data_IF_699689723569
#
_entry.id   IF_699689723569
#
_cell.length_a   1.000
_cell.length_b   1.000
_cell.length_c   1.000
_cell.angle_alpha   90.00
_cell.angle_beta   90.00
_cell.angle_gamma   90.00
#
_symmetry.space_group_name_H-M   'P 1'
#
loop_
_entity.id
_entity.type
_entity.pdbx_description
1 polymer ?
#
# COMPACT_ATOMS: atom_id res chain seq x y z
N UNK A 1 -15.30 4.79 13.77
CA UNK A 1 -14.78 5.66 12.58
C UNK A 1 -16.10 6.53 12.33
N UNK A 2 -17.24 6.45 12.20
CA UNK A 2 -18.91 7.30 12.02
C UNK A 2 -18.50 8.89 12.91
N UNK A 3 -18.30 8.76 14.56
CA UNK A 3 -18.35 9.46 15.23
C UNK A 3 -17.21 10.45 15.41
N UNK A 4 -15.74 9.91 15.17
CA UNK A 4 -14.54 10.60 14.57
C UNK A 4 -14.44 11.29 13.21
N UNK A 5 -15.29 10.60 12.36
CA UNK A 5 -15.45 11.50 11.10
C UNK A 5 -16.57 12.59 10.97
N UNK A 6 -17.80 12.61 12.00
CA UNK A 6 -18.31 13.31 12.27
C UNK A 6 -17.55 14.41 12.96
N UNK A 7 -16.90 14.66 14.18
CA UNK A 7 -16.36 15.34 14.59
C UNK A 7 -15.16 16.44 14.36
N UNK A 8 -14.29 15.74 13.05
CA UNK A 8 -14.26 16.03 12.57
C UNK A 8 -14.54 17.32 11.35
N UNK A 9 -15.80 16.43 10.59
CA UNK A 9 -16.48 17.48 9.92
C UNK A 9 -17.11 18.92 10.76
N UNK A 10 -17.16 18.37 12.18
CA UNK A 10 -17.89 19.20 13.15
C UNK A 10 -16.65 20.55 13.41
N UNK A 11 -15.62 20.51 13.04
CA UNK A 11 -14.43 21.75 13.19
C UNK A 11 -15.31 22.69 12.63
N UNK A 12 -15.35 22.37 11.09
CA UNK A 12 -15.92 23.32 10.15
C UNK A 12 -16.94 23.49 9.62
N UNK A 13 -18.33 23.25 10.68
CA UNK A 13 -19.66 23.87 10.45
C UNK A 13 -20.00 22.55 11.15
N UNK A 14 -21.59 22.73 11.53
CA UNK A 14 -22.57 21.82 11.55
C UNK A 14 -22.63 20.33 11.02
N UNK A 15 -23.03 19.23 11.45
CA UNK A 15 -22.99 18.11 11.14
C UNK A 15 -24.81 18.01 10.78
N UNK A 16 -25.18 17.29 10.33
CA UNK A 16 -26.20 17.04 10.10
C UNK A 16 -26.40 15.28 10.43
N UNK A 17 -27.53 14.98 11.23
CA UNK A 17 -27.91 13.71 11.10
C UNK A 17 -28.51 12.69 9.84
N UNK A 18 -27.96 11.24 9.81
CA UNK A 18 -28.97 10.82 9.18
C UNK A 18 -28.77 9.15 9.19
N UNK A 19 -30.33 8.64 8.70
CA UNK A 19 -30.39 7.50 8.51
C UNK A 19 -29.64 6.38 7.46
N UNK A 20 -28.89 5.10 7.84
CA UNK A 20 -28.27 4.79 6.59
C UNK A 20 -28.58 3.23 6.67
N UNK A 21 -28.87 2.02 5.88
CA UNK A 21 -28.56 0.96 5.87
C UNK A 21 -26.69 1.12 4.58
N UNK A 22 -25.86 0.40 5.36
CA UNK A 22 -24.83 -0.27 4.55
C UNK A 22 -24.82 -1.73 4.37
N UNK A 23 -24.12 -1.71 3.29
CA UNK A 23 -23.43 -3.20 2.44
C UNK A 23 -22.44 -2.68 2.00
N UNK A 24 -21.12 -4.04 1.88
CA UNK A 24 -19.91 -3.56 1.18
C UNK A 24 -19.77 -5.16 0.87
N UNK A 25 -19.33 -4.95 -0.11
CA UNK A 25 -18.32 -6.58 -1.00
C UNK A 25 -16.90 -6.50 -0.14
N UNK A 26 -16.41 -5.43 0.40
CA UNK A 26 -15.06 -5.49 0.92
C UNK A 26 -14.97 -6.22 2.38
N UNK A 27 -14.22 -7.48 2.30
CA UNK A 27 -14.36 -7.73 3.56
C UNK A 27 -13.27 -7.11 4.45
N UNK A 28 -14.13 -7.40 6.12
CA UNK A 28 -13.69 -6.75 7.35
C UNK A 28 -12.13 -7.34 7.71
N UNK A 29 -11.32 -7.11 8.20
CA UNK A 29 -10.16 -7.68 8.22
C UNK A 29 -9.21 -8.65 7.55
N UNK A 30 -9.59 -8.55 6.34
CA UNK A 30 -8.31 -9.03 5.20
C UNK A 30 -7.62 -8.43 4.52
N UNK A 31 -7.18 -7.01 5.53
CA UNK A 31 -5.88 -6.08 4.63
C UNK A 31 -6.33 -5.45 3.56
N UNK A 32 -7.89 -5.13 3.40
CA UNK A 32 -7.98 -4.26 2.03
C UNK A 32 -8.64 -2.98 2.28
N UNK A 33 -8.30 -2.96 3.46
CA UNK A 33 -8.44 -1.22 3.92
C UNK A 33 -9.83 -1.19 3.90
N UNK A 34 -11.10 -2.20 4.16
CA UNK A 34 -12.43 -2.12 4.69
C UNK A 34 -12.67 -0.72 5.69
N UNK A 35 -11.91 -0.07 6.57
CA UNK A 35 -11.92 0.58 7.64
C UNK A 35 -11.67 2.22 7.01
N UNK A 36 -10.65 2.41 6.10
CA UNK A 36 -10.96 3.30 5.29
C UNK A 36 -11.83 3.77 4.75
N UNK A 37 -12.32 2.90 3.50
CA UNK A 37 -13.54 2.82 2.51
C UNK A 37 -15.04 3.20 3.61
N UNK A 38 -15.18 2.51 4.92
CA UNK A 38 -16.32 3.43 5.71
C UNK A 38 -15.92 4.25 6.03
N UNK A 39 -14.83 4.83 6.34
CA UNK A 39 -14.07 6.33 7.27
C UNK A 39 -15.02 7.45 5.62
N UNK A 40 -14.08 7.01 4.69
CA UNK A 40 -14.67 7.72 3.62
C UNK A 40 -15.96 7.67 3.26
N UNK A 41 -16.59 6.76 2.93
CA UNK A 41 -17.90 6.58 2.63
C UNK A 41 -18.97 7.48 4.28
N UNK A 42 -18.53 7.23 4.90
CA UNK A 42 -19.40 8.02 6.19
C UNK A 42 -18.60 9.59 5.83
N UNK A 43 -18.09 10.00 5.57
CA UNK A 43 -17.43 11.55 5.36
C UNK A 43 -18.31 12.22 4.37
N UNK A 44 -18.09 11.40 2.83
CA UNK A 44 -19.39 11.91 2.00
C UNK A 44 -20.58 11.88 2.63
N UNK A 45 -20.89 10.69 2.94
CA UNK A 45 -22.56 10.87 3.57
C UNK A 45 -22.62 12.08 4.47
N UNK A 46 -21.83 12.55 5.28
CA UNK A 46 -21.96 13.60 6.22
C UNK A 46 -21.95 14.88 5.69
N UNK A 47 -21.18 14.84 4.67
CA UNK A 47 -20.71 16.35 4.12
C UNK A 47 -21.68 16.49 3.09
N UNK A 48 -22.71 15.63 2.41
CA UNK A 48 -23.58 15.74 1.51
C UNK A 48 -24.98 16.04 2.49
N UNK A 49 -25.28 15.45 3.46
CA UNK A 49 -26.15 15.86 4.25
C UNK A 49 -26.16 17.35 4.82
N UNK A 50 -25.07 17.61 5.17
CA UNK A 50 -24.81 18.85 5.77
C UNK A 50 -24.60 20.57 4.10
N UNK A 51 -24.80 19.78 3.09
CA UNK A 51 -24.93 20.54 2.00
C UNK A 51 -23.51 20.91 1.66
N UNK A 52 -22.53 20.34 2.09
CA UNK A 52 -21.01 20.51 2.39
C UNK A 52 -19.99 19.71 1.37
N UNK A 53 -20.40 19.10 0.05
CA UNK A 53 -19.51 18.25 -0.13
C UNK A 53 -17.75 18.44 -0.47
N UNK A 54 -17.59 17.76 0.32
CA UNK A 54 -15.91 17.90 0.23
C UNK A 54 -15.31 16.92 -0.82
N UNK A 55 -13.69 18.14 -1.39
CA UNK A 55 -12.60 17.29 -2.18
C UNK A 55 -12.44 15.70 -1.63
N UNK A 56 -11.77 14.85 -2.83
CA UNK A 56 -11.12 13.18 -2.02
C UNK A 56 -10.28 13.38 -0.40
N UNK A 57 -9.23 14.48 -1.02
CA UNK A 57 -8.28 14.65 0.20
C UNK A 57 -8.82 15.00 1.26
N UNK A 58 -10.28 16.10 1.31
CA UNK A 58 -10.36 16.39 2.77
C UNK A 58 -11.66 15.05 3.21
N UNK A 59 -11.77 14.06 2.56
CA UNK A 59 -12.40 13.21 2.95
C UNK A 59 -11.72 12.26 3.59
N UNK A 60 -10.30 12.09 2.67
CA UNK A 60 -9.73 11.31 2.94
C UNK A 60 -9.01 11.13 4.43
N UNK A 61 -8.64 12.88 4.66
CA UNK A 61 -8.20 13.11 5.91
C UNK A 61 -9.30 12.98 7.45
N UNK A 62 -10.47 12.84 6.88
CA UNK A 62 -11.65 13.05 8.03
C UNK A 62 -11.63 11.46 8.69
N UNK A 63 -11.46 10.58 7.84
CA UNK A 63 -11.00 9.25 7.93
C UNK A 63 -10.04 8.88 8.35
N UNK A 64 -8.98 9.34 8.28
CA UNK A 64 -7.41 9.15 8.53
C UNK A 64 -7.55 9.35 10.24
N UNK A 65 -8.17 11.15 10.53
CA UNK A 65 -8.29 11.94 12.00
C UNK A 65 -9.49 10.58 12.61
N UNK A 66 -10.23 10.03 12.11
CA UNK A 66 -11.05 9.07 12.76
C UNK A 66 -10.72 7.36 12.77
N UNK A 67 -9.57 7.13 12.34
CA UNK A 67 -8.53 6.10 12.75
C UNK A 67 -8.03 6.60 13.68
N UNK A 68 -7.20 7.15 13.65
CA UNK A 68 -5.64 8.00 14.27
C UNK A 68 -6.04 8.52 15.98
N UNK A 69 -6.87 9.40 15.64
CA UNK A 69 -7.57 9.93 17.07
C UNK A 69 -8.77 9.35 17.82
N UNK A 70 -9.20 8.77 17.09
CA UNK A 70 -10.46 8.10 17.98
C UNK A 70 -10.25 6.17 18.01
N UNK A 71 -9.43 5.96 16.77
CA UNK A 71 -9.30 4.36 17.34
C UNK A 71 -8.09 4.45 17.84
N UNK A 72 -6.90 5.31 17.92
CA UNK A 72 -5.63 4.81 17.99
C UNK A 72 -4.72 4.17 17.20
N UNK A 73 -5.53 3.92 16.26
CA UNK A 73 -4.44 3.21 14.90
C UNK A 73 -4.12 4.22 14.52
N UNK A 74 -2.23 4.50 14.21
CA UNK A 74 -1.63 4.84 13.41
C UNK A 74 -1.41 4.72 12.04
N UNK A 75 -2.60 4.83 11.38
CA UNK A 75 -2.53 4.54 9.84
C UNK A 75 -2.21 5.82 9.07
N UNK A 76 -1.54 5.78 7.53
CA UNK A 76 -1.19 6.63 6.80
C UNK A 76 -2.50 7.11 5.84
N UNK A 77 -1.90 7.73 5.13
CA UNK A 77 -3.23 8.50 4.33
C UNK A 77 -3.32 7.57 2.91
N UNK A 78 -2.81 7.08 2.39
CA UNK A 78 -2.55 6.08 1.32
C UNK A 78 -4.29 5.14 1.12
N UNK A 79 -4.72 4.69 2.11
CA UNK A 79 -5.69 3.68 1.77
C UNK A 79 -7.24 4.99 1.78
N UNK A 80 -7.40 5.81 2.73
CA UNK A 80 -7.97 6.60 2.84
C UNK A 80 -8.01 7.41 1.25
N UNK A 81 -7.09 7.76 0.84
CA UNK A 81 -7.24 8.62 -0.38
C UNK A 81 -7.47 7.80 -1.54
N UNK A 82 -6.89 6.38 -2.07
CA UNK A 82 -7.38 5.83 -2.76
C UNK A 82 -8.78 5.43 -2.82
N UNK A 83 -9.31 4.98 -1.71
CA UNK A 83 -10.52 5.11 -1.28
C UNK A 83 -11.53 6.16 -1.94
N UNK A 84 -10.98 7.44 -1.45
CA UNK A 84 -11.57 8.46 -1.78
C UNK A 84 -11.74 9.34 -3.43
N UNK A 85 -10.65 8.70 -3.85
CA UNK A 85 -10.60 9.20 -5.03
C UNK A 85 -10.68 8.16 -6.15
N UNK A 86 -11.26 7.04 -5.75
CA UNK A 86 -11.29 5.49 -6.85
C UNK A 86 -10.86 5.60 -8.32
N UNK A 87 -10.69 4.31 -8.53
CA UNK A 87 -9.70 3.90 -9.85
C UNK A 87 -8.61 3.57 -9.32
N UNK A 88 -7.74 3.55 -10.71
CA UNK A 88 -6.57 3.07 -10.24
C UNK A 88 -5.49 4.40 -10.16
N UNK A 89 -4.81 5.06 -8.71
CA UNK A 89 -4.49 5.74 -8.06
C UNK A 89 -2.58 6.17 -8.31
N UNK A 90 -2.07 6.69 -8.99
CA UNK A 90 -0.66 6.94 -8.39
C UNK A 90 -1.00 8.26 -7.48
N UNK A 91 -0.05 8.06 -6.02
CA UNK A 91 -0.02 9.09 -4.96
C UNK A 91 1.61 9.34 -4.96
N UNK A 92 2.13 10.54 -4.87
CA UNK A 92 2.96 11.08 -4.62
C UNK A 92 2.94 11.60 -3.14
N UNK A 93 3.62 10.92 -1.79
CA UNK A 93 3.74 11.93 -0.82
C UNK A 93 5.22 12.72 -0.51
N UNK A 94 5.49 12.65 -1.28
CA UNK A 94 6.83 13.93 -1.43
C UNK A 94 6.38 15.03 -0.30
N UNK A 95 5.24 15.65 -0.81
CA UNK A 95 4.93 16.88 0.26
C UNK A 95 3.24 16.19 1.28
N UNK A 96 3.85 15.49 2.52
CA UNK A 96 3.22 14.90 3.36
C UNK A 96 1.85 15.73 3.20
N UNK A 97 1.93 17.32 3.54
CA UNK A 97 0.77 17.84 3.56
C UNK A 97 -0.24 18.31 2.47
N UNK A 98 0.12 18.04 1.28
CA UNK A 98 -0.41 18.02 -0.25
C UNK A 98 -0.28 17.10 -0.83
N UNK A 99 -0.25 16.30 -1.08
CA UNK A 99 0.12 14.42 -1.86
C UNK A 99 -0.51 14.92 -3.07
N UNK A 100 0.33 15.00 -3.84
CA UNK A 100 -0.24 14.81 -5.45
C UNK A 100 -0.60 13.60 -5.93
N UNK A 101 -2.28 13.28 -6.45
CA UNK A 101 -2.55 12.41 -6.96
C UNK A 101 -2.96 12.58 -8.18
N UNK A 102 -2.58 11.41 -8.90
CA UNK A 102 -3.12 11.29 -10.45
C UNK A 102 -3.41 10.01 -10.64
N UNK A 103 -4.72 9.87 -10.84
CA UNK A 103 -6.00 8.98 -11.59
C UNK A 103 -5.71 8.59 -12.70
N UNK A 104 -5.22 7.44 -12.90
CA UNK A 104 -4.48 6.19 -14.31
C UNK A 104 -5.83 6.33 -15.21
N UNK A 105 -5.50 6.63 -16.14
CA UNK A 105 -6.73 6.01 -17.27
C UNK A 105 -6.35 4.19 -17.38
N UNK A 106 -6.21 3.59 -16.65
CA UNK A 106 -5.73 2.82 -17.05
C UNK A 106 -6.75 1.51 -16.23
N UNK A 107 -6.58 0.27 -16.37
CA UNK A 107 -7.37 -0.91 -16.14
C UNK A 107 -7.15 -2.26 -15.86
N UNK A 108 -6.46 -3.32 -15.13
CA UNK A 108 -5.60 -4.45 -15.48
C UNK A 108 -6.61 -5.52 -16.70
N UNK A 109 -7.60 -5.10 -16.37
CA UNK A 109 -8.15 -6.13 -17.30
C UNK A 109 -8.03 -5.27 -18.93
N UNK A 110 -7.65 -4.35 -19.13
CA UNK A 110 -7.22 -4.23 -20.21
C UNK A 110 -6.08 -4.25 -20.82
N UNK A 111 -5.31 -4.76 -19.56
CA UNK A 111 -3.99 -5.33 -20.00
C UNK A 111 -4.05 -6.86 -19.89
N UNK A 112 -5.46 -7.20 -20.21
CA UNK A 112 -5.69 -9.22 -19.98
C UNK A 112 -4.81 -9.21 -18.84
N UNK A 113 -4.98 -9.01 -17.76
CA UNK A 113 -4.90 -9.52 -16.33
C UNK A 113 -5.56 -9.30 -15.30
N UNK A 114 -5.87 -10.45 -14.42
CA UNK A 114 -6.50 -10.22 -12.98
C UNK A 114 -5.46 -9.66 -12.32
N UNK A 115 -6.26 -9.76 -11.32
CA UNK A 115 -5.95 -9.24 -9.75
C UNK A 115 -6.65 -10.11 -8.88
N UNK A 116 -5.69 -11.15 -8.46
CA UNK A 116 -6.00 -12.33 -7.54
C UNK A 116 -5.70 -11.52 -5.99
N UNK A 117 -6.75 -11.94 -5.23
CA UNK A 117 -6.06 -11.57 -3.40
C UNK A 117 -6.47 -12.86 -2.70
N UNK A 118 -4.89 -13.13 -2.07
CA UNK A 118 -5.19 -14.68 -1.11
C UNK A 118 -4.96 -14.04 0.20
N UNK A 119 -5.71 -14.25 0.96
CA UNK A 119 -5.84 -13.95 2.46
C UNK A 119 -4.91 -15.73 2.86
N UNK A 120 -3.77 -15.20 3.89
CA UNK A 120 -2.95 -16.35 4.38
C UNK A 120 -3.49 -16.71 5.49
N UNK A 121 -4.29 -16.36 6.49
CA UNK A 121 -4.64 -16.66 7.60
C UNK A 121 -3.82 -16.02 8.95
N UNK A 122 -2.60 -15.06 8.13
CA UNK A 122 -1.66 -14.61 9.21
C UNK A 122 -2.29 -13.80 10.25
N UNK A 123 -2.49 -13.26 11.43
CA UNK A 123 -2.70 -12.16 12.36
C UNK A 123 -1.75 -11.09 12.11
N UNK A 124 -2.21 -9.86 12.04
CA UNK A 124 -1.37 -8.35 12.24
C UNK A 124 -1.19 -8.28 13.92
N UNK A 125 -1.67 -8.91 14.66
CA UNK A 125 -1.43 -8.93 16.37
C UNK A 125 -0.13 -9.09 16.39
N UNK A 126 0.34 -8.17 17.68
CA UNK A 126 1.60 -8.09 18.08
C UNK A 126 2.78 -7.25 17.35
N UNK A 127 2.14 -7.45 16.14
CA UNK A 127 3.07 -6.58 14.52
C UNK A 127 3.31 -4.95 14.51
N UNK A 128 3.37 -4.25 15.84
CA UNK A 128 3.66 -2.85 15.76
C UNK A 128 4.83 -2.95 15.75
N UNK A 129 5.66 -3.40 16.25
CA UNK A 129 7.08 -3.29 16.55
C UNK A 129 7.78 -3.34 14.95
N UNK A 130 7.39 -4.22 14.17
CA UNK A 130 7.61 -4.71 13.26
C UNK A 130 7.70 -3.75 11.90
N UNK A 131 6.50 -2.87 11.77
CA UNK A 131 5.62 -2.01 11.26
C UNK A 131 6.66 -0.75 11.43
N UNK A 132 6.68 -0.46 12.59
CA UNK A 132 7.18 1.10 13.11
C UNK A 132 9.08 0.79 12.68
N UNK A 133 9.27 -0.31 12.92
CA UNK A 133 10.93 -0.22 12.13
C UNK A 133 10.79 0.11 10.92
N UNK A 134 10.47 0.14 9.94
CA UNK A 134 10.85 0.18 8.72
C UNK A 134 11.09 1.74 8.64
N UNK A 135 10.30 2.64 9.00
CA UNK A 135 10.10 4.13 8.84
C UNK A 135 11.33 4.63 9.50
N UNK A 136 11.30 3.99 10.67
CA UNK A 136 12.30 4.19 12.07
C UNK A 136 14.12 4.13 11.40
N UNK A 137 14.00 3.00 10.39
CA UNK A 137 15.28 2.75 10.00
C UNK A 137 15.87 3.65 8.48
N UNK A 138 14.28 4.11 7.93
CA UNK A 138 14.47 4.78 6.56
C UNK A 138 14.88 6.31 7.29
N UNK A 139 14.23 6.88 7.89
CA UNK A 139 14.91 8.07 8.76
C UNK A 139 16.33 7.75 9.16
N UNK A 140 16.68 6.75 9.72
CA UNK A 140 18.32 6.66 10.12
C UNK A 140 19.06 7.22 9.03
N UNK A 141 18.79 6.07 7.68
CA UNK A 141 19.40 6.46 6.79
C UNK A 141 19.59 7.73 6.10
N UNK A 142 18.27 8.87 6.24
CA UNK A 142 18.03 10.07 5.72
C UNK A 142 18.54 10.86 6.84
N UNK A 143 18.39 10.94 7.94
CA UNK A 143 19.45 11.81 8.84
C UNK A 143 21.07 11.76 8.59
N UNK A 144 21.79 10.62 8.45
CA UNK A 144 23.03 10.59 8.40
C UNK A 144 23.22 11.51 6.57
N UNK A 145 22.50 10.97 5.59
CA UNK A 145 22.44 12.02 5.03
C UNK A 145 22.32 13.62 5.15
N UNK A 146 21.43 14.01 6.09
CA UNK A 146 21.37 15.31 6.19
C UNK A 146 19.96 15.97 6.02
N UNK A 147 18.96 14.62 5.53
CA UNK A 147 17.57 14.77 5.29
C UNK A 147 16.84 14.21 6.58
N UNK A 148 15.19 14.71 6.55
CA UNK A 148 14.37 14.23 7.27
C UNK A 148 13.49 13.25 6.90
N UNK A 149 13.58 12.83 5.76
CA UNK A 149 13.00 11.51 5.29
C UNK A 149 13.66 11.20 4.20
N UNK A 150 13.68 10.30 3.55
CA UNK A 150 14.56 9.14 1.92
C UNK A 150 14.06 10.11 1.24
N UNK A 151 12.45 10.87 0.66
CA UNK A 151 11.96 11.45 -0.48
C UNK A 151 12.97 12.97 -0.87
N UNK A 152 13.38 13.33 0.48
CA UNK A 152 14.07 14.70 0.05
C UNK A 152 15.83 14.30 -0.27
N UNK A 153 16.62 12.98 -0.59
CA UNK A 153 17.53 12.83 -1.01
C UNK A 153 17.71 12.02 -2.27
N UNK A 154 18.18 12.96 -3.20
CA UNK A 154 18.52 12.53 -4.07
C UNK A 154 19.21 10.75 -4.72
N UNK A 155 18.58 10.16 -5.38
CA UNK A 155 18.88 9.03 -5.45
C UNK A 155 20.23 8.67 -5.96
N UNK A 156 20.73 9.38 -6.66
CA UNK A 156 22.29 9.40 -6.96
C UNK A 156 23.61 10.04 -6.11
N UNK A 157 23.15 10.73 -4.93
CA UNK A 157 23.59 11.46 -3.68
C UNK A 157 23.73 10.17 -2.68
N UNK A 158 22.37 9.54 -2.36
CA UNK A 158 22.50 7.96 -1.88
C UNK A 158 23.58 7.05 -2.62
N UNK A 159 23.16 6.57 -3.60
CA UNK A 159 24.01 5.79 -4.57
C UNK A 159 25.88 5.97 -3.85
N UNK A 160 25.99 7.10 -4.22
CA UNK A 160 27.38 7.65 -4.05
C UNK A 160 27.51 7.54 -2.73
N UNK A 161 26.83 7.75 -1.49
CA UNK A 161 26.97 8.20 -0.23
C UNK A 161 27.34 6.45 0.28
N UNK A 162 26.74 4.84 -0.32
CA UNK A 162 26.68 3.55 -0.15
C UNK A 162 27.85 3.23 0.42
N UNK A 163 29.10 3.39 0.49
CA UNK A 163 30.35 2.67 0.82
C UNK A 163 30.48 3.58 1.84
N UNK A 164 30.09 4.59 2.58
CA UNK A 164 30.25 5.77 3.54
C UNK A 164 29.20 5.36 4.28
N UNK A 165 28.26 4.99 3.95
CA UNK A 165 27.05 4.67 4.98
C UNK A 165 27.13 3.51 5.83
N UNK A 166 27.83 2.26 5.03
CA UNK A 166 28.33 1.23 5.39
C UNK A 166 28.92 1.43 6.80
N UNK A 167 28.50 0.27 8.12
CA UNK A 167 28.74 0.46 9.27
C UNK A 167 28.88 1.97 9.89
N UNK A 168 28.30 2.78 9.86
CA UNK A 168 27.77 4.13 10.18
C UNK A 168 25.88 3.96 10.57
N UNK A 169 24.67 2.85 9.78
CA UNK A 169 24.05 3.05 9.75
C UNK A 169 23.94 0.98 9.83
N UNK A 170 23.27 0.75 10.07
CA UNK A 170 21.94 -0.48 10.44
C UNK A 170 22.40 -1.59 8.62
N UNK A 171 23.03 -2.24 8.19
CA UNK A 171 22.70 -2.90 6.93
C UNK A 171 21.54 -2.61 6.86
N UNK A 172 20.12 -3.18 7.65
CA UNK A 172 18.87 -3.53 7.26
C UNK A 172 18.37 -1.90 6.76
N UNK A 173 18.84 -1.07 7.73
CA UNK A 173 18.49 0.25 7.25
C UNK A 173 18.31 0.57 6.00
N UNK A 174 20.07 0.35 5.71
CA UNK A 174 20.25 0.90 3.98
C UNK A 174 19.43 -0.52 2.92
N UNK A 175 19.06 -1.53 3.39
CA UNK A 175 18.28 -2.18 2.51
C UNK A 175 17.23 -1.34 2.42
N UNK A 176 16.32 -1.06 3.26
CA UNK A 176 15.21 -0.64 3.48
C UNK A 176 15.56 0.48 2.71
N UNK A 177 16.12 1.53 2.96
CA UNK A 177 16.42 2.62 2.02
C UNK A 177 16.60 2.18 0.40
N UNK A 178 17.66 1.01 0.04
CA UNK A 178 17.73 1.03 -1.89
C UNK A 178 16.26 0.32 -2.02
N UNK A 179 15.39 -0.45 -1.27
CA UNK A 179 14.08 -0.55 -1.31
C UNK A 179 13.26 0.83 -1.92
N UNK A 180 13.50 1.55 -1.37
CA UNK A 180 12.62 3.07 -1.59
C UNK A 180 12.91 3.52 -2.36
N UNK A 181 13.94 3.95 -2.79
CA UNK A 181 14.54 4.46 -3.91
C UNK A 181 14.00 3.40 -5.15
N UNK A 182 14.05 1.98 -5.31
CA UNK A 182 14.05 1.48 -6.60
C UNK A 182 12.43 1.12 -6.48
N UNK A 183 11.92 1.05 -5.62
CA UNK A 183 10.63 0.99 -5.82
C UNK A 183 9.72 2.22 -6.26
N UNK A 184 10.29 3.44 -5.82
CA UNK A 184 9.72 4.99 -6.60
C UNK A 184 9.77 4.90 -7.97
N UNK A 185 11.09 4.51 -8.18
CA UNK A 185 11.28 4.29 -9.69
C UNK A 185 9.96 3.26 -10.20
N UNK A 186 9.87 2.09 -9.84
CA UNK A 186 9.05 1.16 -10.18
C UNK A 186 7.47 1.80 -10.01
N UNK A 187 7.18 2.44 -9.49
CA UNK A 187 5.93 3.09 -9.12
C UNK A 187 5.84 3.92 -10.86
N UNK A 188 6.19 4.72 -10.77
CA UNK A 188 6.78 5.55 -12.10
C UNK A 188 6.55 4.42 -13.33
N UNK A 189 7.22 3.82 -13.56
CA UNK A 189 7.27 2.48 -14.83
C UNK A 189 5.89 1.61 -14.46
N UNK A 190 5.15 1.58 -13.53
CA UNK A 190 3.99 0.47 -12.98
C UNK A 190 3.17 1.57 -13.92
N UNK A 191 2.97 3.12 -13.32
CA UNK A 191 2.37 3.32 -14.27
C UNK A 191 1.70 3.94 -15.52
N UNK A 192 3.59 3.83 -15.98
CA UNK A 192 3.41 4.40 -17.60
C UNK A 192 3.07 2.94 -18.60
N UNK A 193 3.23 1.84 -17.93
CA UNK A 193 2.61 0.37 -18.06
C UNK A 193 1.44 -0.30 -18.17
N UNK A 194 0.89 0.52 -17.42
CA UNK A 194 -0.77 0.42 -17.20
C UNK A 194 -1.22 1.04 -18.45
N UNK A 195 -1.44 2.33 -18.09
CA UNK A 195 -1.49 3.34 -19.33
C UNK A 195 -1.24 3.07 -20.70
N UNK A 196 -0.34 2.20 -20.88
CA UNK A 196 0.29 1.72 -22.17
C UNK A 196 -0.26 0.18 -22.14
N UNK A 197 -0.88 -0.65 -21.73
CA UNK A 197 -1.29 -2.02 -21.83
C UNK A 197 -0.46 -2.47 -21.84
N UNK A 198 0.76 -2.21 -21.33
CA UNK A 198 1.77 -3.45 -21.46
C UNK A 198 2.03 -4.49 -20.30
N UNK A 199 1.37 -5.35 -20.72
CA UNK A 199 0.87 -6.45 -19.35
C UNK A 199 2.35 -7.23 -18.93
N UNK A 200 3.18 -7.75 -20.18
CA UNK A 200 4.60 -8.18 -19.77
C UNK A 200 5.71 -7.12 -18.80
N UNK A 201 5.23 -5.96 -19.19
CA UNK A 201 6.30 -4.95 -18.17
C UNK A 201 5.71 -4.97 -17.09
N UNK A 202 4.39 -4.72 -16.88
CA UNK A 202 3.41 -4.88 -15.49
C UNK A 202 3.98 -6.03 -14.71
N UNK A 203 3.66 -7.52 -15.22
CA UNK A 203 4.10 -8.59 -14.72
C UNK A 203 5.28 -8.15 -13.96
N UNK A 204 6.54 -7.80 -14.94
CA UNK A 204 8.14 -7.89 -14.51
C UNK A 204 7.72 -6.77 -13.34
N UNK A 205 7.45 -6.01 -13.26
CA UNK A 205 7.59 -4.55 -12.37
C UNK A 205 7.29 -5.23 -11.22
N UNK A 206 5.72 -6.30 -11.33
CA UNK A 206 5.01 -6.79 -10.00
C UNK A 206 6.14 -7.54 -9.69
N UNK A 207 6.62 -8.51 -10.32
CA UNK A 207 7.78 -9.20 -10.09
C UNK A 207 9.11 -8.98 -9.06
N UNK A 208 9.34 -7.91 -9.59
CA UNK A 208 10.48 -6.98 -8.85
C UNK A 208 10.06 -6.27 -7.92
N UNK A 209 9.19 -5.84 -7.27
CA UNK A 209 8.17 -5.08 -6.61
C UNK A 209 8.64 -6.24 -5.41
N UNK A 210 8.05 -7.39 -5.78
CA UNK A 210 8.15 -8.56 -5.16
C UNK A 210 9.42 -9.05 -3.89
N UNK A 211 10.25 -9.40 -5.10
CA UNK A 211 11.38 -9.75 -4.60
C UNK A 211 11.89 -8.81 -3.57
N UNK A 212 12.01 -7.19 -4.06
CA UNK A 212 12.55 -5.94 -3.32
C UNK A 212 11.61 -5.99 -1.87
N UNK A 213 10.47 -6.38 -1.94
CA UNK A 213 10.09 -6.55 -0.71
C UNK A 213 10.36 -7.21 -0.01
N UNK A 214 10.74 -8.74 -0.56
CA UNK A 214 11.17 -10.22 0.19
C UNK A 214 12.81 -10.06 1.00
N UNK A 215 13.60 -9.04 -0.29
CA UNK A 215 15.31 -9.17 -0.27
C UNK A 215 15.44 -8.11 0.36
N UNK A 216 14.84 -6.65 0.44
CA UNK A 216 15.37 -5.59 0.99
C UNK A 216 14.13 -5.07 1.68
N UNK A 217 13.21 -4.70 1.33
CA UNK A 217 12.42 -4.41 2.80
C UNK A 217 12.43 -5.01 3.71
N UNK A 218 12.01 -6.39 3.62
CA UNK A 218 12.02 -7.76 4.64
C UNK A 218 10.63 -7.69 5.26
N UNK A 219 9.56 -7.28 4.54
CA UNK A 219 8.47 -7.16 5.21
C UNK A 219 7.28 -8.27 4.93
N UNK A 220 7.96 -9.38 4.76
CA UNK A 220 7.28 -11.02 4.09
C UNK A 220 7.73 -11.60 5.42
N UNK A 221 8.85 -11.68 6.34
CA UNK A 221 8.87 -12.41 7.57
C UNK A 221 8.95 -11.70 8.46
N UNK A 222 7.80 -11.62 9.71
CA UNK A 222 8.26 -11.19 10.99
C UNK A 222 9.36 -11.25 11.78
N UNK A 223 9.82 -10.92 12.70
CA UNK A 223 10.26 -11.79 13.74
C UNK A 223 9.97 -12.84 14.51
N UNK A 224 8.95 -13.05 14.45
CA UNK A 224 8.01 -14.18 15.12
C UNK A 224 8.49 -15.58 14.30
N UNK A 225 9.32 -16.33 14.60
CA UNK A 225 9.61 -17.19 13.79
C UNK A 225 8.56 -18.28 13.40
N UNK A 226 7.13 -18.58 14.15
CA UNK A 226 6.18 -19.29 14.13
C UNK A 226 5.55 -18.68 12.94
N UNK A 227 5.13 -17.25 12.49
CA UNK A 227 4.49 -16.22 11.47
C UNK A 227 5.08 -16.54 10.70
N UNK A 228 4.94 -17.24 9.32
CA UNK A 228 5.41 -17.56 7.76
C UNK A 228 4.20 -17.66 6.87
N UNK A 229 2.91 -17.27 7.06
CA UNK A 229 1.95 -17.64 6.25
C UNK A 229 2.21 -16.88 5.29
N UNK A 230 2.83 -15.50 5.37
CA UNK A 230 3.12 -14.90 3.75
C UNK A 230 4.16 -15.80 3.00
N UNK A 231 5.56 -15.88 3.42
CA UNK A 231 6.00 -16.37 2.48
C UNK A 231 5.74 -17.76 2.09
N UNK A 232 4.91 -18.47 3.00
CA UNK A 232 4.41 -20.00 2.12
C UNK A 232 3.64 -19.80 1.05
N UNK A 233 2.38 -18.79 1.44
CA UNK A 233 1.55 -18.72 0.25
C UNK A 233 2.18 -18.29 -1.02
N UNK A 234 3.81 -17.04 -0.76
CA UNK A 234 4.09 -17.06 -1.95
C UNK A 234 5.01 -18.12 -2.25
N UNK A 235 5.52 -18.71 -1.61
CA UNK A 235 6.14 -19.91 -2.16
C UNK A 235 5.21 -21.36 -2.94
N UNK A 236 4.35 -21.38 -2.40
CA UNK A 236 3.01 -22.23 -2.62
C UNK A 236 2.38 -21.59 -4.21
N UNK A 237 2.17 -20.11 -4.24
CA UNK A 237 1.97 -19.72 -5.27
C UNK A 237 2.88 -20.13 -6.86
N UNK A 238 4.00 -19.81 -6.61
CA UNK A 238 5.32 -19.93 -7.32
C UNK A 238 5.52 -21.52 -7.75
N UNK A 239 5.08 -22.82 -6.94
CA UNK A 239 4.48 -23.95 -7.20
C UNK A 239 3.77 -24.08 -7.78
N UNK A 240 2.65 -23.77 -7.84
CA UNK A 240 1.72 -23.60 -8.83
C UNK A 240 1.85 -23.54 -9.86
N UNK A 241 2.12 -22.38 -10.05
CA UNK A 241 1.97 -21.51 -11.75
C UNK A 241 3.38 -22.49 -12.29
N UNK A 242 4.47 -22.53 -11.80
CA UNK A 242 5.32 -23.88 -12.24
C UNK A 242 5.09 -25.25 -12.84
N UNK A 243 4.27 -25.90 -11.79
CA UNK A 243 3.27 -26.83 -11.91
C UNK A 243 2.37 -27.63 -13.00
N UNK A 244 1.59 -26.04 -13.26
CA UNK A 244 0.48 -25.73 -14.24
C UNK A 244 1.45 -25.16 -15.96
N UNK A 245 2.55 -25.42 -15.54
CA UNK A 245 3.39 -25.58 -17.14
C UNK A 245 3.11 -23.70 -17.59
N UNK A 246 2.84 -23.05 -16.75
CA UNK A 246 2.83 -21.65 -16.76
C UNK A 246 4.34 -20.96 -17.45
N UNK A 247 4.15 -20.39 -18.23
CA UNK A 247 5.79 -19.98 -18.64
C UNK A 247 6.09 -18.67 -17.49
N UNK A 248 7.51 -19.18 -17.79
CA UNK A 248 7.94 -17.79 -16.25
C UNK A 248 7.23 -16.01 -17.30
N UNK A 249 7.24 -15.12 -16.25
CA UNK A 249 6.96 -14.13 -16.82
C UNK A 249 5.52 -13.46 -17.31
N UNK A 250 4.32 -14.80 -17.29
CA UNK A 250 3.34 -14.78 -17.76
C UNK A 250 2.34 -14.52 -16.05
N UNK A 251 2.82 -14.23 -14.93
CA UNK A 251 2.18 -14.33 -13.46
C UNK A 251 3.40 -13.37 -13.02
N UNK A 252 2.71 -13.12 -11.75
CA UNK A 252 3.96 -12.68 -10.82
C UNK A 252 3.24 -12.03 -9.34
N UNK A 253 3.50 -12.70 -8.46
CA UNK A 253 3.20 -12.64 -7.01
C UNK A 253 4.12 -11.85 -6.14
N UNK A 254 3.13 -11.24 -5.50
CA UNK A 254 3.81 -9.99 -4.09
C UNK A 254 3.10 -10.16 -2.93
N UNK A 255 4.34 -9.86 -1.58
CA UNK A 255 3.06 -9.04 -0.55
C UNK A 255 2.27 -7.96 -0.73
N UNK A 256 1.05 -8.14 -0.40
CA UNK A 256 -0.16 -6.99 -0.63
C UNK A 256 0.03 -6.27 0.74
N UNK A 257 -0.31 -4.77 0.41
CA UNK A 257 0.13 -3.75 1.69
C UNK A 257 1.10 -4.09 2.26
N UNK A 258 1.12 -3.55 3.52
CA UNK A 258 2.20 -3.65 4.62
C UNK A 258 3.20 -4.48 4.79
N UNK A 259 2.64 -5.80 4.85
CA UNK A 259 3.25 -7.21 4.96
C UNK A 259 3.47 -7.34 6.21
N UNK A 260 4.25 -8.34 6.53
CA UNK A 260 4.55 -9.04 7.71
C UNK A 260 3.45 -10.72 8.32
N UNK A 261 2.02 -10.10 7.60
CA UNK A 261 1.00 -11.30 7.94
C UNK A 261 -0.23 -10.40 6.57
N UNK A 262 -1.17 -10.86 6.51
CA UNK A 262 -2.00 -11.15 5.65
C UNK A 262 -2.78 -10.67 4.45
N UNK A 263 -2.24 -10.84 3.60
CA UNK A 263 -2.64 -10.62 1.88
C UNK A 263 -1.48 -11.17 0.94
N UNK A 264 -1.08 -12.10 0.33
CA UNK A 264 -0.52 -11.56 -0.80
C UNK A 264 -1.23 -11.14 -2.08
N UNK A 265 -1.03 -10.68 -3.16
CA UNK A 265 -1.63 -10.38 -4.43
C UNK A 265 -0.72 -11.19 -5.61
N UNK A 266 -1.86 -11.51 -6.60
CA UNK A 266 -1.33 -12.69 -7.69
C UNK A 266 -1.56 -11.81 -8.97
N UNK A 267 -1.20 -11.64 -9.76
CA UNK A 267 -1.08 -10.67 -11.01
C UNK A 267 -1.08 -11.72 -11.79
N UNK A 268 -2.41 -12.30 -13.14
CA UNK A 268 -1.83 -13.64 -14.11
C UNK A 268 -2.98 -13.27 -14.78
N UNK A 269 -2.56 -13.87 -15.87
CA UNK A 269 -4.16 -13.36 -17.39
C UNK A 269 -5.25 -14.13 -16.86
N UNK A 270 -6.76 -13.19 -17.60
CA UNK A 270 -7.46 -13.60 -17.12
C UNK A 270 -8.20 -15.27 -16.95
N UNK A 271 -7.46 -15.58 -18.42
CA UNK A 271 -7.71 -17.13 -18.73
C UNK A 271 -7.25 -18.03 -17.23
N UNK A 272 -6.69 -17.75 -16.31
CA UNK A 272 -5.95 -18.44 -15.83
C UNK A 272 -6.53 -18.15 -14.23
N UNK A 273 -7.45 -17.09 -14.00
CA UNK A 273 -7.97 -17.37 -12.68
C UNK A 273 -8.71 -17.58 -12.20
N UNK A 274 -9.60 -18.85 -13.22
CA UNK A 274 -10.84 -19.83 -12.10
C UNK A 274 -9.60 -20.92 -12.28
N UNK A 275 -8.39 -21.31 -12.32
CA UNK A 275 -7.68 -22.54 -11.98
C UNK A 275 -6.57 -22.18 -11.05
N UNK A 276 -6.39 -21.01 -10.54
CA UNK A 276 -5.57 -20.48 -9.80
C UNK A 276 -6.28 -20.27 -8.49
#
# INVERSE_FOLDING_TARGET
>A
LLRGTAAWLARSGPVAGFNAVMCSDVPGGAGLSSSAACGVLFGACLAACAGRPLPPLALARAAQSAENEYFGKPSGLMDQLSSAVGGLVKIDFAQAQAPQVERLDADFARCGLAVILVETGGSHAGLTASYAAIPRDMRLVAHALGAEVLGEVDPAAFSAALPALRGRVPDLALLRALHFFDENARVDAMAAALCGGDAAQVLALARASGRSSFELLQNVCPTDPGERSLALALALTDRFFVSAGVGDGRWATRVHGGGFAGTIQTLLPVAQAEDY
#
